data_IF_295771054205
#
_entry.id   IF_295771054205
#
_cell.length_a   1.000
_cell.length_b   1.000
_cell.length_c   1.000
_cell.angle_alpha   90.00
_cell.angle_beta   90.00
_cell.angle_gamma   90.00
#
_symmetry.space_group_name_H-M   'P 1'
#
loop_
_entity.id
_entity.type
_entity.pdbx_description
1 polymer ?
#
# COMPACT_ATOMS: atom_id res chain seq x y z
N UNK A 1 8.68 3.83 16.59
CA UNK A 1 9.79 3.45 17.03
C UNK A 1 10.56 2.64 15.91
N UNK A 2 11.70 2.85 15.10
CA UNK A 2 11.79 2.11 13.94
C UNK A 2 12.43 0.76 14.16
N UNK A 3 11.61 -0.40 13.70
CA UNK A 3 11.46 -1.54 14.16
C UNK A 3 12.95 -2.17 13.87
N UNK A 4 13.30 -1.56 12.00
CA UNK A 4 14.19 -2.03 11.70
C UNK A 4 15.63 -1.86 12.09
N UNK A 5 15.64 -0.82 12.94
CA UNK A 5 17.01 -0.10 13.56
C UNK A 5 17.23 -0.71 14.68
N UNK A 6 16.38 -1.33 15.83
CA UNK A 6 16.32 -1.64 16.80
C UNK A 6 16.87 -3.36 16.31
N UNK A 7 16.26 -3.95 15.08
CA UNK A 7 16.84 -5.27 14.87
C UNK A 7 18.04 -4.81 14.50
N UNK A 8 18.57 -4.27 14.02
CA UNK A 8 20.14 -3.89 13.46
C UNK A 8 20.69 -4.08 15.01
N UNK A 9 20.68 -3.27 15.34
CA UNK A 9 21.43 -3.38 16.31
C UNK A 9 21.23 -4.48 17.77
N UNK A 10 20.72 -5.16 17.92
CA UNK A 10 20.09 -6.53 18.50
C UNK A 10 21.04 -7.27 17.81
N UNK A 11 21.10 -7.97 16.55
CA UNK A 11 21.67 -8.39 15.79
C UNK A 11 23.02 -8.22 15.96
N UNK A 12 23.82 -6.90 15.56
CA UNK A 12 24.66 -6.43 16.10
C UNK A 12 25.47 -6.80 17.33
N UNK A 13 24.34 -6.97 18.74
CA UNK A 13 25.10 -6.92 19.71
C UNK A 13 25.41 -8.22 19.89
N UNK A 14 24.25 -8.76 19.10
CA UNK A 14 24.70 -10.58 19.63
C UNK A 14 25.67 -11.02 18.49
N UNK A 15 26.23 -10.30 17.36
CA UNK A 15 27.19 -10.75 16.78
C UNK A 15 28.80 -10.35 17.67
N UNK A 16 28.43 -9.10 18.25
CA UNK A 16 29.94 -8.61 19.30
C UNK A 16 29.71 -9.71 20.59
N UNK A 17 28.84 -10.07 20.89
CA UNK A 17 28.69 -10.77 22.23
C UNK A 17 28.94 -12.35 21.64
N UNK A 18 28.78 -12.66 20.66
CA UNK A 18 29.40 -13.84 19.71
C UNK A 18 30.66 -13.61 19.75
N UNK A 19 31.51 -13.33 19.29
CA UNK A 19 33.26 -12.77 19.13
C UNK A 19 33.96 -12.72 20.59
N UNK A 20 33.33 -12.06 21.59
CA UNK A 20 33.73 -11.76 22.70
C UNK A 20 33.76 -12.79 24.14
N UNK A 21 33.11 -13.51 23.70
CA UNK A 21 32.87 -15.03 24.32
C UNK A 21 33.65 -15.74 24.68
N UNK A 22 34.36 -16.30 25.77
CA UNK A 22 35.45 -17.35 25.89
C UNK A 22 34.81 -18.60 24.75
N UNK A 23 36.59 -19.23 24.82
CA UNK A 23 36.32 -20.46 24.43
C UNK A 23 35.31 -21.73 25.03
N UNK A 24 34.13 -22.28 24.65
CA UNK A 24 32.82 -22.76 24.94
C UNK A 24 32.36 -23.40 24.02
N UNK A 25 31.66 -24.70 24.23
CA UNK A 25 30.80 -24.96 23.30
C UNK A 25 29.67 -24.22 22.74
N UNK A 26 29.29 -23.18 23.32
CA UNK A 26 27.84 -22.52 23.48
C UNK A 26 28.87 -21.43 22.53
N UNK A 27 30.21 -20.70 22.13
CA UNK A 27 30.61 -19.95 21.26
C UNK A 27 30.48 -19.60 19.65
N UNK A 28 30.58 -21.19 19.40
CA UNK A 28 30.26 -21.19 17.67
C UNK A 28 28.74 -20.94 17.65
N UNK A 29 27.88 -21.56 18.54
CA UNK A 29 26.77 -21.42 18.02
C UNK A 29 26.20 -19.63 18.13
N UNK A 30 26.80 -18.57 18.77
CA UNK A 30 26.53 -17.55 19.11
C UNK A 30 26.81 -16.92 18.14
N UNK A 31 28.37 -17.18 17.75
CA UNK A 31 28.58 -16.60 16.43
C UNK A 31 28.14 -16.50 15.26
N UNK A 32 27.49 -17.74 15.20
CA UNK A 32 27.34 -18.57 13.97
C UNK A 32 25.55 -17.32 13.73
N UNK A 33 24.68 -17.53 14.93
CA UNK A 33 23.66 -17.34 14.98
C UNK A 33 23.51 -15.82 15.23
N UNK A 34 24.72 -14.75 15.24
CA UNK A 34 25.05 -13.29 15.41
C UNK A 34 25.36 -12.92 14.03
N UNK A 35 25.93 -13.54 13.18
CA UNK A 35 26.52 -13.66 11.76
C UNK A 35 25.60 -13.26 10.59
N UNK A 36 24.68 -14.53 11.23
CA UNK A 36 23.62 -14.79 10.37
C UNK A 36 22.38 -13.87 10.46
N UNK A 37 22.07 -13.44 11.81
CA UNK A 37 21.28 -12.70 12.51
C UNK A 37 21.37 -11.37 11.32
N UNK A 38 22.83 -10.80 11.74
CA UNK A 38 23.06 -9.41 11.25
C UNK A 38 22.92 -9.37 9.85
N UNK A 39 23.56 -10.38 9.19
CA UNK A 39 23.26 -10.35 7.65
C UNK A 39 22.24 -10.15 7.41
N UNK A 40 20.92 -10.89 7.57
CA UNK A 40 19.50 -11.02 7.27
C UNK A 40 19.04 -9.65 7.88
N UNK A 41 19.28 -9.33 8.77
CA UNK A 41 18.37 -7.84 9.19
C UNK A 41 19.39 -6.71 8.30
N UNK A 42 20.91 -6.61 8.12
CA UNK A 42 21.15 -5.57 7.07
C UNK A 42 20.42 -6.16 5.91
N UNK A 43 20.84 -7.46 4.83
CA UNK A 43 20.62 -7.50 3.53
C UNK A 43 18.83 -7.27 3.66
N UNK A 44 18.46 -7.22 4.29
CA UNK A 44 16.57 -7.41 4.23
C UNK A 44 16.58 -5.16 4.24
N UNK A 45 17.44 -4.79 5.27
CA UNK A 45 17.40 -3.42 5.63
C UNK A 45 17.64 -2.91 4.00
N UNK A 46 18.33 -2.88 3.37
CA UNK A 46 18.94 -2.14 2.44
C UNK A 46 17.83 -2.80 1.17
N UNK A 47 17.37 -3.76 1.42
CA UNK A 47 16.18 -4.15 0.56
C UNK A 47 15.44 -3.57 0.07
N UNK A 48 14.81 -3.07 1.43
CA UNK A 48 13.63 -2.40 1.52
C UNK A 48 14.01 -0.92 1.05
N UNK A 49 15.61 -0.39 1.52
CA UNK A 49 15.91 0.99 1.21
C UNK A 49 15.61 1.06 -0.16
N UNK A 50 16.41 0.10 -1.07
CA UNK A 50 16.44 -0.16 -2.43
C UNK A 50 15.14 0.14 -2.89
N UNK A 51 13.73 -0.12 -2.47
CA UNK A 51 12.71 0.13 -3.49
C UNK A 51 12.46 1.35 -3.45
N UNK A 52 12.54 2.16 -2.68
CA UNK A 52 12.16 3.54 -2.58
C UNK A 52 13.41 4.48 -2.76
N UNK A 53 14.24 3.96 -2.87
CA UNK A 53 15.90 5.08 -3.39
C UNK A 53 16.95 4.36 -4.25
N UNK A 54 17.33 5.05 -5.12
CA UNK A 54 18.32 4.27 -6.65
C UNK A 54 20.17 4.55 -5.19
N UNK A 55 20.30 3.03 -5.42
CA UNK A 55 21.81 3.00 -4.88
C UNK A 55 22.76 2.41 -5.95
N UNK A 56 23.48 3.38 -6.13
CA UNK A 56 24.84 3.17 -7.04
C UNK A 56 25.22 1.73 -6.72
N UNK A 57 25.40 1.30 -7.94
CA UNK A 57 26.02 0.02 -8.36
C UNK A 57 25.37 -1.34 -8.10
N UNK A 58 23.70 -1.02 -7.40
CA UNK A 58 22.61 -2.31 -7.35
C UNK A 58 21.88 -1.91 -8.25
N UNK A 59 21.61 -3.05 -9.17
CA UNK A 59 20.65 -3.40 -9.89
C UNK A 59 19.47 -3.53 -9.51
N UNK A 60 18.32 -3.29 -9.47
CA UNK A 60 16.78 -2.82 -8.85
C UNK A 60 16.09 -2.20 -8.39
N UNK A 61 17.71 -0.84 -7.59
CA UNK A 61 17.41 -0.27 -6.57
C UNK A 61 16.30 0.97 -7.26
N UNK A 62 15.49 1.86 -6.55
CA UNK A 62 14.41 2.80 -7.49
C UNK A 62 13.18 2.27 -8.08
N UNK A 63 13.43 1.43 -7.88
CA UNK A 63 12.15 0.68 -8.60
C UNK A 63 10.27 1.34 -8.70
N UNK A 64 10.14 1.53 -7.18
CA UNK A 64 8.78 2.62 -7.27
C UNK A 64 9.18 3.59 -8.02
N UNK A 65 9.93 5.04 -7.94
CA UNK A 65 10.04 5.75 -9.00
C UNK A 65 10.23 6.00 -9.90
N UNK A 66 11.43 4.55 -10.53
CA UNK A 66 11.31 4.07 -12.38
C UNK A 66 9.67 3.56 -12.42
N UNK A 67 8.82 3.29 -12.13
CA UNK A 67 7.58 2.74 -12.47
C UNK A 67 6.17 3.93 -12.31
N UNK A 68 7.27 5.34 -12.50
CA UNK A 68 5.90 6.14 -12.08
C UNK A 68 4.80 6.32 -12.75
N UNK A 69 5.18 5.92 -14.11
CA UNK A 69 4.22 6.27 -15.31
C UNK A 69 3.12 4.99 -15.21
N UNK A 70 3.72 3.51 -14.83
CA UNK A 70 2.82 2.72 -14.68
C UNK A 70 1.92 2.83 -13.85
N UNK A 71 2.42 3.19 -12.74
CA UNK A 71 1.00 3.54 -11.41
C UNK A 71 0.25 5.02 -11.49
N UNK A 72 0.62 5.86 -12.52
CA UNK A 72 -0.37 6.72 -12.98
C UNK A 72 -1.41 5.81 -14.04
N UNK A 73 -0.61 5.53 -14.64
CA UNK A 73 -1.68 4.50 -15.56
C UNK A 73 -2.60 3.48 -15.11
N UNK A 74 -2.09 2.77 -13.91
CA UNK A 74 -3.13 2.08 -12.97
C UNK A 74 -4.08 2.79 -12.36
N UNK A 75 -3.94 3.86 -11.66
CA UNK A 75 -4.93 5.07 -10.96
C UNK A 75 -5.64 5.04 -11.87
N UNK A 76 -5.68 5.68 -13.20
CA UNK A 76 -6.41 6.03 -13.86
C UNK A 76 -7.14 5.32 -14.65
N UNK A 77 -6.65 3.90 -15.04
CA UNK A 77 -7.98 2.70 -15.15
C UNK A 77 -8.79 2.40 -13.77
N UNK A 78 -8.40 2.30 -12.59
CA UNK A 78 -8.97 2.11 -11.58
C UNK A 78 -9.76 3.22 -11.42
N UNK A 79 -9.96 4.30 -11.63
CA UNK A 79 -11.34 5.18 -11.65
C UNK A 79 -11.90 5.26 -12.81
N UNK A 80 -11.59 5.44 -14.11
CA UNK A 80 -11.98 5.01 -15.59
C UNK A 80 -13.08 4.43 -15.66
N UNK A 81 -12.98 3.05 -15.23
CA UNK A 81 -12.36 1.50 -15.19
C UNK A 81 -13.88 0.85 -14.29
N UNK A 82 -13.41 1.29 -13.37
CA UNK A 82 -13.86 1.03 -11.39
C UNK A 82 -15.40 1.89 -11.15
N UNK A 83 -14.78 3.39 -11.02
CA UNK A 83 -15.54 3.95 -10.62
C UNK A 83 -16.86 4.87 -11.70
N UNK A 84 -16.11 5.30 -12.64
CA UNK A 84 -16.47 6.16 -13.85
C UNK A 84 -17.51 5.22 -15.05
N UNK A 85 -17.81 4.16 -14.21
CA UNK A 85 -18.78 3.10 -15.61
C UNK A 85 -20.23 3.39 -15.87
N UNK A 86 -20.75 3.36 -16.90
CA UNK A 86 -22.26 3.65 -17.14
C UNK A 86 -23.52 3.76 -16.71
N UNK A 87 -22.75 2.43 -15.74
CA UNK A 87 -24.13 2.00 -14.95
C UNK A 87 -23.87 2.83 -13.85
N UNK A 88 -22.76 3.03 -12.84
CA UNK A 88 -22.52 3.97 -11.91
C UNK A 88 -22.88 5.75 -12.37
N UNK A 89 -22.80 5.74 -14.15
CA UNK A 89 -23.19 7.43 -13.88
C UNK A 89 -24.63 7.08 -13.99
N UNK A 90 -25.41 6.22 -14.72
CA UNK A 90 -27.19 6.48 -14.79
C UNK A 90 -27.84 6.06 -13.46
N UNK A 91 -27.33 5.42 -12.53
CA UNK A 91 -27.54 5.72 -10.67
C UNK A 91 -27.20 7.15 -10.67
N UNK A 92 -26.08 7.45 -10.59
CA UNK A 92 -26.09 8.96 -10.29
C UNK A 92 -26.80 9.98 -10.76
N UNK A 93 -27.26 9.86 -11.93
CA UNK A 93 -28.04 10.89 -12.95
C UNK A 93 -29.14 10.20 -12.39
N UNK A 94 -29.68 9.71 -12.50
CA UNK A 94 -31.45 8.95 -11.78
C UNK A 94 -31.28 9.67 -10.52
N UNK A 95 -30.44 9.69 -9.01
CA UNK A 95 -31.09 10.22 -8.43
C UNK A 95 -30.57 11.86 -8.41
N UNK A 96 -30.01 12.21 -9.12
CA UNK A 96 -29.97 13.86 -9.56
C UNK A 96 -30.70 14.67 -10.24
N UNK A 97 -31.78 13.41 -11.03
CA UNK A 97 -32.50 14.61 -11.82
C UNK A 97 -34.22 13.50 -10.94
N UNK A 98 -34.11 12.61 -9.74
CA UNK A 98 -35.34 12.87 -9.72
C UNK A 98 -35.72 13.41 -7.72
N UNK A 99 -34.15 13.31 -7.12
CA UNK A 99 -34.50 13.98 -5.78
C UNK A 99 -33.79 15.15 -4.83
N UNK A 100 -33.26 15.58 -5.65
CA UNK A 100 -32.29 16.69 -6.06
C UNK A 100 -31.29 16.32 -5.04
N UNK A 101 -29.98 16.33 -4.86
CA UNK A 101 -28.62 15.91 -4.37
C UNK A 101 -28.67 16.67 -3.45
N UNK A 102 -29.29 15.61 -2.29
CA UNK A 102 -28.94 15.90 -0.74
C UNK A 102 -27.72 14.70 -0.57
N UNK A 103 -26.96 14.32 0.45
CA UNK A 103 -26.47 13.59 0.92
C UNK A 103 -27.06 12.95 1.45
N UNK A 104 -28.33 12.83 1.97
CA UNK A 104 -29.24 12.28 2.47
C UNK A 104 -29.87 11.09 1.17
N UNK A 105 -30.32 11.65 -0.01
CA UNK A 105 -30.53 11.03 -1.26
C UNK A 105 -29.37 9.84 -1.64
N UNK A 106 -28.16 10.71 -1.69
CA UNK A 106 -27.36 9.45 -2.12
C UNK A 106 -27.10 8.07 -1.42
N UNK A 107 -27.11 8.57 -0.28
CA UNK A 107 -27.29 7.38 0.87
C UNK A 107 -28.41 6.52 1.09
N UNK A 108 -29.75 6.89 0.77
CA UNK A 108 -30.69 6.13 0.58
C UNK A 108 -30.81 5.34 -0.57
N UNK A 109 -29.87 5.75 -1.83
CA UNK A 109 -30.07 5.13 -3.44
C UNK A 109 -28.84 4.33 -3.65
N UNK A 110 -27.45 4.22 -3.17
CA UNK A 110 -26.59 3.90 -3.55
C UNK A 110 -26.27 2.71 -1.54
N UNK A 111 -26.19 1.33 -2.15
CA UNK A 111 -25.49 0.91 -0.99
C UNK A 111 -24.51 0.79 -0.64
N UNK A 112 -24.06 1.64 0.68
CA UNK A 112 -23.13 1.99 0.50
C UNK A 112 -21.63 0.81 1.56
N UNK A 113 -22.60 -0.11 2.03
CA UNK A 113 -22.01 -1.39 2.31
C UNK A 113 -21.27 -2.07 0.92
N UNK A 114 -21.98 -2.53 -0.03
CA UNK A 114 -21.88 -2.80 -0.79
C UNK A 114 -20.59 -2.69 -1.65
N UNK A 115 -20.66 -0.96 -1.95
CA UNK A 115 -19.39 0.21 -2.27
C UNK A 115 -18.11 -0.28 -1.62
N UNK A 116 -18.57 -0.10 -0.61
CA UNK A 116 -17.48 -0.65 0.29
C UNK A 116 -16.61 -2.38 0.30
N UNK A 117 -17.42 -3.12 0.00
CA UNK A 117 -17.31 -4.19 0.25
C UNK A 117 -16.41 -4.43 -1.33
N UNK A 118 -17.36 -4.08 -2.50
CA UNK A 118 -16.30 -3.89 -3.78
C UNK A 118 -14.71 -3.47 -3.93
N UNK A 119 -14.83 -2.15 -3.17
CA UNK A 119 -13.92 -1.48 -2.28
C UNK A 119 -12.79 -2.61 -1.86
N UNK A 120 -13.24 -2.88 -1.13
CA UNK A 120 -12.19 -3.90 -0.25
C UNK A 120 -11.64 -5.29 -1.72
N UNK A 121 -13.33 -5.97 -2.40
CA UNK A 121 -12.67 -6.61 -3.35
C UNK A 121 -11.30 -6.36 -4.68
N UNK A 122 -11.65 -4.96 -4.89
CA UNK A 122 -10.95 -4.34 -5.93
C UNK A 122 -9.14 -4.34 -5.19
N UNK A 123 -9.63 -3.64 -4.17
CA UNK A 123 -7.98 -4.20 -2.67
C UNK A 123 -7.73 -5.94 -2.80
N UNK A 124 -8.36 -6.36 -2.79
CA UNK A 124 -8.13 -7.86 -2.57
C UNK A 124 -7.11 -8.53 -4.18
N UNK A 125 -7.90 -7.84 -5.04
CA UNK A 125 -7.26 -8.86 -6.63
C UNK A 125 -5.94 -7.25 -6.71
N UNK A 126 -6.03 -6.06 -6.09
CA UNK A 126 -4.74 -5.59 -6.73
C UNK A 126 -3.67 -6.30 -5.52
N UNK A 127 -2.55 -5.83 -6.34
CA UNK A 127 -1.08 -5.95 -5.60
C UNK A 127 -0.68 -5.39 -4.07
N UNK A 128 -1.92 -5.07 -4.06
CA UNK A 128 -1.97 -4.47 -2.29
C UNK A 128 -2.72 -5.50 -1.43
N UNK A 129 -3.57 -5.98 -2.12
CA UNK A 129 -4.03 -7.35 -1.14
C UNK A 129 -3.44 -8.07 -0.95
N UNK A 130 -2.29 -9.14 -1.55
CA UNK A 130 -1.60 -9.68 -1.46
C UNK A 130 -0.74 -9.08 -0.09
N UNK A 131 -0.17 -7.73 -0.04
CA UNK A 131 0.67 -7.31 1.03
C UNK A 131 -0.73 -6.90 2.29
N UNK A 132 -1.71 -6.87 2.04
CA UNK A 132 -2.62 -7.01 3.20
C UNK A 132 -2.85 -8.21 3.77
N UNK A 133 -2.51 -9.14 3.02
CA UNK A 133 -2.90 -10.56 3.58
C UNK A 133 -1.87 -11.16 4.37
N UNK A 134 -0.81 -10.14 4.79
CA UNK A 134 0.16 -10.30 6.01
C UNK A 134 0.07 -9.77 6.84
N UNK A 135 -0.99 -8.26 7.13
CA UNK A 135 -1.37 -8.05 8.63
C UNK A 135 -2.79 -7.92 8.75
N UNK A 136 -3.62 -8.87 8.54
CA UNK A 136 -4.49 -9.93 8.72
C UNK A 136 -5.88 -10.09 7.61
N UNK A 137 -5.28 -9.71 6.92
CA UNK A 137 -6.20 -9.16 5.33
C UNK A 137 -7.06 -8.50 5.21
N UNK A 138 -8.39 -8.06 4.87
CA UNK A 138 -9.27 -7.30 4.64
C UNK A 138 -9.76 -6.60 5.37
N UNK A 139 -9.95 -7.78 6.19
CA UNK A 139 -10.89 -7.43 7.68
C UNK A 139 -9.52 -6.45 8.50
N UNK A 140 -8.20 -5.80 7.98
CA UNK A 140 -7.88 -4.84 8.68
C UNK A 140 -8.14 -3.39 8.04
N UNK A 141 -9.20 -3.25 7.43
CA UNK A 141 -10.02 -2.40 6.68
C UNK A 141 -11.16 -2.02 7.27
N UNK A 142 -11.84 -2.91 7.63
CA UNK A 142 -13.53 -3.09 8.48
C UNK A 142 -13.28 -1.62 9.27
N UNK A 143 -12.26 -1.49 9.89
CA UNK A 143 -12.83 -0.08 10.65
C UNK A 143 -12.87 1.08 9.79
N UNK A 144 -12.59 1.50 8.52
CA UNK A 144 -12.42 2.14 7.70
C UNK A 144 -14.37 2.05 7.19
N UNK A 145 -14.97 1.32 6.99
CA UNK A 145 -16.08 1.25 6.65
C UNK A 145 -17.20 2.59 6.90
N UNK A 146 -17.56 2.76 8.32
CA UNK A 146 -18.16 4.33 8.29
C UNK A 146 -17.27 5.19 7.80
N UNK A 147 -16.71 5.71 8.13
CA UNK A 147 -15.80 7.30 7.78
C UNK A 147 -15.29 6.76 6.08
N UNK A 148 -15.43 5.96 5.58
CA UNK A 148 -15.89 5.89 4.29
C UNK A 148 -17.28 6.60 4.05
N UNK A 149 -17.88 5.60 4.41
CA UNK A 149 -19.39 5.74 3.76
C UNK A 149 -19.28 7.38 3.72
N UNK A 150 -19.21 7.62 5.27
CA UNK A 150 -19.06 9.48 5.67
C UNK A 150 -18.60 10.15 4.29
N UNK A 151 -17.38 10.10 4.16
CA UNK A 151 -16.35 10.81 3.20
C UNK A 151 -16.58 11.19 1.76
N UNK A 152 -17.00 9.49 1.67
CA UNK A 152 -17.18 9.25 -0.30
C UNK A 152 -18.41 9.79 -0.30
N UNK A 153 -19.79 9.96 0.74
CA UNK A 153 -20.96 10.73 0.46
C UNK A 153 -20.87 11.93 0.40
N UNK A 154 -19.95 12.65 1.33
CA UNK A 154 -19.93 14.32 1.21
C UNK A 154 -19.06 14.81 -0.15
N UNK A 155 -18.43 13.92 -0.39
CA UNK A 155 -17.23 14.24 -1.75
C UNK A 155 -17.93 14.01 -3.00
N UNK A 156 -19.17 13.18 -3.25
CA UNK A 156 -20.03 12.81 -4.14
C UNK A 156 -21.01 13.62 -3.87
N UNK A 157 -21.75 14.22 -3.07
CA UNK A 157 -22.46 15.38 -3.22
C UNK A 157 -21.83 16.70 -3.45
N UNK A 158 -20.53 17.50 -2.66
CA UNK A 158 -19.85 18.36 -3.59
C UNK A 158 -20.11 17.74 -5.13
N UNK A 159 -19.14 16.90 -5.57
CA UNK A 159 -19.23 16.95 -7.36
C UNK A 159 -20.55 17.37 -8.17
N UNK A 160 -21.72 16.53 -7.42
CA UNK A 160 -22.95 16.65 -7.62
C UNK A 160 -23.28 17.90 -8.03
N UNK A 161 -23.08 18.92 -6.67
CA UNK A 161 -23.76 20.46 -6.69
C UNK A 161 -23.04 21.01 -7.95
N UNK A 162 -21.69 20.99 -8.09
CA UNK A 162 -20.92 21.51 -8.97
C UNK A 162 -21.23 21.08 -10.37
N UNK A 163 -22.55 20.15 -10.89
CA UNK A 163 -22.84 19.69 -11.76
C UNK A 163 -24.37 20.51 -12.21
N UNK A 164 -24.36 21.67 -12.91
CA UNK A 164 -25.71 21.84 -13.39
C UNK A 164 -26.24 20.80 -13.92
N UNK A 165 -26.85 20.02 -13.20
CA UNK A 165 -27.63 18.90 -13.86
C UNK A 165 -28.97 18.93 -14.44
N UNK A 166 -29.42 20.62 -14.26
CA UNK A 166 -31.27 20.74 -14.85
C UNK A 166 -31.23 20.79 -15.90
N UNK A 167 -30.60 20.82 -16.94
CA UNK A 167 -31.05 21.14 -18.19
C UNK A 167 -30.20 20.49 -19.67
N UNK A 168 -29.53 19.73 -19.31
CA UNK A 168 -28.58 18.49 -20.36
C UNK A 168 -29.38 17.55 -20.01
N UNK A 169 -29.33 17.22 -21.76
CA UNK A 169 -29.17 15.36 -22.17
C UNK A 169 -28.21 14.79 -21.54
N UNK A 170 -27.88 14.48 -20.69
CA UNK A 170 -26.45 13.97 -20.37
C UNK A 170 -26.54 12.51 -20.26
N UNK A 171 -25.79 12.38 -21.50
CA UNK A 171 -25.08 10.92 -22.49
C UNK A 171 -23.85 10.93 -21.73
N UNK A 172 -23.79 9.57 -21.06
CA UNK A 172 -22.92 9.08 -20.51
C UNK A 172 -21.66 9.15 -21.30
N UNK A 173 -21.56 9.02 -22.72
CA UNK A 173 -20.81 9.12 -23.86
C UNK A 173 -20.10 10.39 -24.00
N UNK A 174 -21.31 11.23 -23.64
CA UNK A 174 -20.90 13.11 -23.89
C UNK A 174 -19.59 13.26 -22.68
N UNK A 175 -20.29 13.01 -21.35
CA UNK A 175 -19.61 13.22 -20.61
C UNK A 175 -18.28 12.59 -19.55
N UNK A 176 -18.26 11.06 -20.29
CA UNK A 176 -16.97 10.28 -20.03
C UNK A 176 -16.08 10.90 -20.71
N UNK A 177 -15.61 11.65 -21.57
CA UNK A 177 -14.25 12.08 -21.99
C UNK A 177 -13.58 13.33 -21.15
N UNK A 178 -14.88 14.27 -20.88
CA UNK A 178 -14.35 15.24 -20.18
C UNK A 178 -14.23 14.86 -18.63
N UNK A 179 -14.39 13.61 -18.36
CA UNK A 179 -13.82 13.37 -16.73
C UNK A 179 -12.57 12.45 -17.14
N UNK A 180 -12.37 12.10 -18.28
CA UNK A 180 -10.99 11.31 -18.15
C UNK A 180 -10.20 12.31 -18.51
N UNK A 181 -10.49 13.61 -19.15
CA UNK A 181 -9.28 14.55 -19.55
C UNK A 181 -8.95 14.86 -17.88
N UNK A 182 -9.84 15.60 -17.31
CA UNK A 182 -9.44 15.90 -15.20
C UNK A 182 -8.70 14.74 -14.36
N UNK A 183 -9.27 13.77 -14.88
CA UNK A 183 -8.26 12.66 -14.04
C UNK A 183 -7.34 12.80 -14.60
N UNK A 184 -6.92 12.26 -15.47
CA UNK A 184 -5.35 12.66 -16.64
C UNK A 184 -5.11 13.67 -16.03
N UNK A 185 -5.53 14.90 -16.69
CA UNK A 185 -4.78 16.48 -15.91
C UNK A 185 -4.16 16.37 -14.52
N UNK A 186 -5.22 15.65 -13.60
CA UNK A 186 -4.58 15.60 -11.87
C UNK A 186 -3.89 14.55 -11.84
N UNK A 187 -3.48 13.64 -12.77
CA UNK A 187 -2.53 12.22 -12.75
C UNK A 187 -0.83 12.86 -12.97
N UNK A 188 -1.40 13.83 -14.05
CA UNK A 188 0.08 14.65 -14.90
C UNK A 188 0.70 15.41 -14.21
N UNK A 189 -0.06 16.40 -13.09
CA UNK A 189 0.62 16.77 -11.96
C UNK A 189 1.74 16.13 -10.86
N UNK A 190 0.93 15.03 -10.59
CA UNK A 190 1.81 14.17 -9.72
C UNK A 190 3.39 14.17 -10.00
N UNK A 191 3.97 14.28 -9.34
CA UNK A 191 5.49 14.06 -9.05
C UNK A 191 5.79 12.86 -8.73
N UNK A 192 7.04 11.93 -9.29
CA UNK A 192 7.54 10.75 -8.67
C UNK A 192 7.70 10.61 -6.84
N UNK A 193 8.18 11.95 -6.28
CA UNK A 193 8.82 11.66 -4.71
C UNK A 193 6.86 11.82 -4.01
N UNK A 194 5.88 12.20 -4.50
CA UNK A 194 4.73 11.99 -4.04
C UNK A 194 4.19 11.00 -4.28
N UNK A 195 4.21 10.42 -4.79
CA UNK A 195 3.76 8.42 -5.48
C UNK A 195 4.45 7.88 -4.54
N UNK A 196 5.98 8.19 -3.99
CA UNK A 196 6.82 7.43 -3.28
C UNK A 196 6.60 8.15 -1.56
N UNK A 197 6.07 9.14 -1.73
CA UNK A 197 5.55 9.16 -0.38
C UNK A 197 4.70 8.52 0.37
N UNK A 198 3.35 8.49 -1.18
CA UNK A 198 2.33 7.81 -0.41
C UNK A 198 2.21 6.39 -0.50
N UNK A 199 2.72 5.90 -1.45
CA UNK A 199 3.72 4.29 -0.68
C UNK A 199 4.53 4.09 0.33
N UNK A 200 5.36 5.14 0.69
CA UNK A 200 6.47 4.87 1.63
C UNK A 200 5.41 4.75 3.28
N UNK A 201 4.58 5.93 3.43
CA UNK A 201 3.41 5.88 4.42
C UNK A 201 2.80 4.58 4.55
N UNK A 202 2.34 4.15 3.41
CA UNK A 202 1.83 3.02 3.50
C UNK A 202 1.93 1.97 3.98
N UNK A 203 3.31 1.61 3.37
CA UNK A 203 3.56 0.30 2.70
C UNK A 203 5.24 0.29 4.39
N UNK A 204 6.04 1.16 4.89
CA UNK A 204 7.18 0.93 5.28
C UNK A 204 7.05 0.84 6.58
N UNK A 205 5.96 0.52 7.73
CA UNK A 205 5.73 0.54 8.90
C UNK A 205 5.84 -1.16 8.95
N UNK A 206 5.40 -1.41 7.89
CA UNK A 206 4.59 -2.87 7.11
C UNK A 206 5.95 -3.94 7.02
N UNK A 207 7.05 -3.17 6.01
CA UNK A 207 8.33 -3.60 5.30
C UNK A 207 9.06 -3.91 6.60
N UNK A 208 9.33 -3.31 7.63
CA UNK A 208 10.35 -3.24 8.42
C UNK A 208 10.14 -4.37 9.92
N UNK A 209 9.15 -4.99 9.50
CA UNK A 209 8.98 -6.71 10.24
C UNK A 209 10.12 -7.43 9.44
N UNK A 210 9.95 -7.47 7.86
CA UNK A 210 11.13 -8.46 7.26
C UNK A 210 12.19 -7.90 7.40
N UNK A 211 12.69 -6.98 8.03
CA UNK A 211 13.87 -6.63 8.86
C UNK A 211 14.02 -7.58 9.67
N UNK A 212 13.36 -7.63 10.85
CA UNK A 212 12.96 -8.40 12.16
C UNK A 212 13.23 -9.80 11.78
N UNK A 213 12.14 -9.87 11.04
CA UNK A 213 12.42 -11.48 10.76
C UNK A 213 13.73 -12.00 9.96
N UNK A 214 14.04 -11.30 8.98
CA UNK A 214 15.81 -11.81 8.46
C UNK A 214 16.65 -11.60 9.43
N UNK A 215 16.16 -11.13 10.76
CA UNK A 215 16.92 -11.29 11.59
C UNK A 215 17.24 -12.15 12.31
N UNK A 216 15.86 -12.47 12.78
CA UNK A 216 15.35 -14.02 13.60
C UNK A 216 15.64 -15.21 12.93
N UNK A 217 15.12 -15.01 11.85
CA UNK A 217 15.32 -16.30 10.90
C UNK A 217 17.07 -16.77 10.71
N UNK A 218 17.95 -15.50 10.57
CA UNK A 218 19.03 -15.74 10.01
C UNK A 218 19.86 -16.18 11.51
N UNK A 219 19.09 -15.61 12.59
CA UNK A 219 19.67 -16.55 14.19
C UNK A 219 19.12 -17.62 14.05
N UNK A 220 18.11 -18.30 13.56
CA UNK A 220 17.94 -19.87 13.65
C UNK A 220 18.15 -20.27 12.77
N UNK A 221 18.76 -20.13 11.62
CA UNK A 221 19.50 -20.82 10.61
C UNK A 221 20.85 -20.73 10.98
N UNK A 222 21.54 -19.70 11.29
CA UNK A 222 22.99 -19.48 11.96
C UNK A 222 23.00 -20.97 13.08
N UNK A 223 22.29 -20.72 14.23
CA UNK A 223 22.07 -22.18 14.68
C UNK A 223 22.47 -23.43 14.34
N UNK A 224 21.16 -23.35 13.56
CA UNK A 224 20.82 -25.01 12.79
C UNK A 224 22.25 -25.22 12.13
N UNK A 225 22.71 -24.06 11.29
CA UNK A 225 23.67 -24.32 10.23
C UNK A 225 24.95 -25.32 11.38
N UNK A 226 25.16 -24.53 12.28
CA UNK A 226 26.26 -25.10 13.49
C UNK A 226 26.23 -25.81 14.20
N UNK A 227 24.63 -26.93 14.52
CA UNK A 227 24.36 -27.95 15.13
C UNK A 227 24.64 -29.04 13.97
N UNK A 228 24.08 -28.90 12.43
CA UNK A 228 24.54 -29.72 11.29
C UNK A 228 26.10 -29.67 11.26
N UNK A 229 26.72 -28.95 11.47
CA UNK A 229 28.88 -28.76 11.40
C UNK A 229 29.37 -28.83 12.48
N UNK A 230 28.35 -29.45 13.60
CA UNK A 230 29.52 -29.27 14.41
C UNK A 230 29.62 -30.92 15.02
#
# INVERSE_FOLDING_TARGET
MNKSLITNICSALLCAIGLALPESSAKPFVVSAGLFSLSGALTNWLAVHMLFEKVPGLYGSGVIVDRFEEFKNGIHSLVMENFFTEENFKRFTDVALHEGLSAEGIRSTIDMDDMFNGFLDVVARSKFGGMLSLVGGLRALEPLREPFKEEFSKKLTEVVDDLDLTNSNMHFENFRPTVENLVKGKLDQLEPEEVKSILEDMIREHLGWLVVWGGVFGGVIGVAATFLTA
#
